data_IF_083768332673
#
_entry.id   IF_083768332673
#
_cell.length_a   1.000
_cell.length_b   1.000
_cell.length_c   1.000
_cell.angle_alpha   90.00
_cell.angle_beta   90.00
_cell.angle_gamma   90.00
#
_symmetry.space_group_name_H-M   'P 1'
#
loop_
_entity.id
_entity.type
_entity.pdbx_description
1 polymer ?
#
# COMPACT_ATOMS: atom_id res chain seq x y z
N UNK A 1 -0.91 -20.61 23.38
CA UNK A 1 -0.59 -20.75 25.01
C UNK A 1 -1.56 -21.91 25.10
N UNK A 2 -0.81 -23.26 25.85
CA UNK A 2 -2.13 -24.06 26.50
C UNK A 2 -2.17 -24.22 27.36
N UNK A 3 -1.62 -23.01 28.42
CA UNK A 3 -2.31 -22.40 29.68
C UNK A 3 -3.62 -22.42 29.37
N UNK A 4 -4.29 -23.47 30.77
CA UNK A 4 -5.42 -23.87 31.06
C UNK A 4 -6.63 -24.64 30.08
N UNK A 5 -5.60 -25.06 29.11
CA UNK A 5 -6.42 -26.21 28.38
C UNK A 5 -6.06 -27.42 29.05
N UNK A 6 -6.71 -28.58 28.81
CA UNK A 6 -6.46 -30.16 29.48
C UNK A 6 -5.41 -30.36 28.03
N UNK A 7 -4.60 -30.60 28.29
CA UNK A 7 -3.56 -31.50 27.09
C UNK A 7 -4.14 -32.53 27.04
N UNK A 8 -4.04 -33.57 27.85
CA UNK A 8 -5.08 -35.05 27.76
C UNK A 8 -6.31 -34.74 26.81
N UNK A 9 -7.31 -33.70 27.28
CA UNK A 9 -8.33 -33.45 25.84
C UNK A 9 -7.92 -33.22 24.72
N UNK A 10 -6.81 -32.28 25.06
CA UNK A 10 -6.55 -31.75 23.25
C UNK A 10 -6.17 -32.89 22.06
N UNK A 11 -4.84 -33.36 22.83
CA UNK A 11 -4.67 -34.83 22.33
C UNK A 11 -5.44 -35.56 21.93
N UNK A 12 -6.81 -36.01 22.78
CA UNK A 12 -7.93 -36.86 22.83
C UNK A 12 -8.71 -36.22 21.67
N UNK A 13 -8.48 -34.73 21.06
CA UNK A 13 -9.30 -34.77 20.27
C UNK A 13 -9.47 -34.44 18.93
N UNK A 14 -9.49 -35.47 18.13
CA UNK A 14 -8.75 -35.98 16.20
C UNK A 14 -10.06 -36.11 15.67
N UNK A 15 -9.33 -36.23 14.47
CA UNK A 15 -10.39 -35.64 13.47
C UNK A 15 -11.30 -37.40 13.45
N UNK A 16 -9.81 -38.26 13.31
CA UNK A 16 -9.87 -39.83 13.50
C UNK A 16 -10.89 -40.22 14.22
N UNK A 17 -10.69 -40.14 15.73
CA UNK A 17 -12.08 -40.36 16.70
C UNK A 17 -13.36 -40.13 16.99
N UNK A 18 -13.19 -38.51 16.39
CA UNK A 18 -14.72 -38.04 15.86
C UNK A 18 -15.42 -38.93 14.65
N UNK A 19 -14.52 -39.90 13.77
CA UNK A 19 -15.17 -40.37 12.61
C UNK A 19 -14.97 -41.72 13.44
N UNK A 20 -14.59 -42.31 14.58
CA UNK A 20 -15.05 -43.58 15.08
C UNK A 20 -15.88 -43.39 15.76
N UNK A 21 -16.44 -42.43 16.53
CA UNK A 21 -17.36 -42.37 17.66
C UNK A 21 -18.83 -41.86 16.26
N UNK A 22 -18.56 -41.31 15.49
CA UNK A 22 -19.64 -40.72 14.68
C UNK A 22 -20.43 -42.10 13.71
N UNK A 23 -18.91 -42.93 13.18
CA UNK A 23 -19.67 -44.01 12.65
C UNK A 23 -19.51 -45.36 13.45
N UNK A 24 -19.55 -45.04 14.66
CA UNK A 24 -19.25 -46.40 15.58
C UNK A 24 -18.07 -47.30 15.20
N UNK A 25 -16.81 -47.06 14.55
CA UNK A 25 -16.25 -47.69 13.93
C UNK A 25 -14.72 -47.54 14.62
N UNK A 26 -14.02 -47.99 15.31
CA UNK A 26 -13.43 -47.56 16.46
C UNK A 26 -12.03 -47.48 15.72
N UNK A 27 -11.43 -47.73 14.19
CA UNK A 27 -10.48 -48.10 13.89
C UNK A 27 -10.48 -47.12 12.60
N UNK A 28 -11.91 -45.85 12.34
CA UNK A 28 -12.47 -45.26 11.50
C UNK A 28 -11.20 -44.20 11.39
N UNK A 29 -11.03 -44.25 10.10
CA UNK A 29 -9.62 -42.98 8.63
C UNK A 29 -10.43 -41.75 8.48
N UNK A 30 -9.08 -41.18 8.18
CA UNK A 30 -10.18 -39.46 7.72
C UNK A 30 -10.97 -40.18 6.16
N UNK A 31 -10.60 -41.21 5.28
CA UNK A 31 -11.37 -41.71 4.25
C UNK A 31 -12.27 -42.00 4.48
N UNK A 32 -12.67 -42.80 5.61
CA UNK A 32 -13.95 -42.80 5.94
C UNK A 32 -14.77 -42.00 6.25
N UNK A 33 -14.80 -41.01 7.31
CA UNK A 33 -15.47 -39.69 7.64
C UNK A 33 -15.34 -39.07 6.33
N UNK A 34 -14.29 -38.85 5.18
CA UNK A 34 -14.74 -38.34 3.91
C UNK A 34 -15.97 -39.01 3.32
N UNK A 35 -15.77 -40.25 3.10
CA UNK A 35 -16.62 -41.18 2.46
C UNK A 35 -18.42 -41.05 2.75
N UNK A 36 -18.48 -41.07 4.48
CA UNK A 36 -19.84 -40.70 5.15
C UNK A 36 -20.14 -39.18 4.82
N UNK A 37 -19.34 -38.10 4.45
CA UNK A 37 -19.69 -36.69 4.68
C UNK A 37 -19.93 -36.57 3.02
N UNK A 38 -19.48 -37.54 1.79
CA UNK A 38 -20.05 -37.55 0.69
C UNK A 38 -21.18 -37.67 0.17
N UNK A 39 -21.41 -39.31 1.24
CA UNK A 39 -22.79 -39.79 1.25
C UNK A 39 -23.79 -39.17 1.96
N UNK A 40 -23.92 -37.94 2.86
CA UNK A 40 -24.42 -37.38 3.50
C UNK A 40 -25.30 -36.34 2.71
N UNK A 41 -26.64 -36.62 2.46
CA UNK A 41 -27.56 -35.33 1.14
C UNK A 41 -27.10 -33.89 0.98
N UNK A 42 -26.90 -33.25 0.37
CA UNK A 42 -26.50 -32.27 -0.07
C UNK A 42 -27.61 -31.19 0.99
N UNK A 43 -28.47 -31.14 1.07
CA UNK A 43 -29.29 -30.52 2.10
C UNK A 43 -29.19 -30.65 3.92
N UNK A 44 -28.37 -31.62 4.04
CA UNK A 44 -27.89 -32.16 5.51
C UNK A 44 -26.50 -31.87 5.49
N UNK A 45 -25.49 -31.76 4.66
CA UNK A 45 -24.08 -32.04 4.75
C UNK A 45 -23.80 -30.50 5.38
N UNK A 46 -24.49 -28.90 5.08
CA UNK A 46 -23.95 -28.14 6.31
C UNK A 46 -24.17 -28.50 7.60
N UNK A 47 -25.27 -29.17 7.89
CA UNK A 47 -24.82 -29.55 9.64
C UNK A 47 -24.37 -30.27 10.04
N UNK A 48 -23.99 -31.49 9.21
CA UNK A 48 -23.01 -32.88 9.21
C UNK A 48 -21.49 -31.56 9.55
N UNK A 49 -21.09 -31.00 8.98
CA UNK A 49 -19.68 -30.25 8.83
C UNK A 49 -19.84 -29.52 10.10
N UNK A 50 -20.96 -28.41 10.10
CA UNK A 50 -21.42 -27.66 11.76
C UNK A 50 -20.97 -28.96 13.23
N UNK A 51 -21.80 -29.82 13.01
CA UNK A 51 -21.30 -31.17 14.25
C UNK A 51 -19.58 -31.14 14.36
N UNK A 52 -19.40 -31.56 13.36
CA UNK A 52 -17.81 -31.77 13.15
C UNK A 52 -17.13 -30.21 13.59
N UNK A 53 -17.04 -29.53 13.47
CA UNK A 53 -16.79 -28.27 13.79
C UNK A 53 -17.29 -27.94 15.59
N UNK A 54 -18.14 -28.30 15.70
CA UNK A 54 -18.70 -28.31 17.22
C UNK A 54 -18.38 -29.60 18.05
N UNK A 55 -17.60 -30.76 17.35
CA UNK A 55 -16.38 -31.74 18.21
C UNK A 55 -15.21 -31.04 18.31
N UNK A 56 -14.65 -30.19 17.76
CA UNK A 56 -13.72 -29.19 17.68
C UNK A 56 -13.78 -28.30 18.84
N UNK A 57 -14.58 -27.65 18.94
CA UNK A 57 -15.27 -26.46 19.20
C UNK A 57 -15.02 -26.88 21.10
N UNK A 58 -16.00 -27.84 21.46
CA UNK A 58 -16.83 -27.90 22.77
C UNK A 58 -15.15 -28.51 23.53
N UNK A 59 -14.65 -29.09 23.60
CA UNK A 59 -13.22 -29.15 24.11
C UNK A 59 -12.59 -27.52 24.32
N UNK A 60 -12.26 -27.10 23.17
CA UNK A 60 -12.10 -25.58 24.03
C UNK A 60 -12.78 -24.63 24.49
N UNK A 61 -14.38 -24.59 23.98
CA UNK A 61 -15.35 -24.15 24.84
C UNK A 61 -15.31 -24.77 26.40
N UNK A 62 -15.33 -25.93 26.93
CA UNK A 62 -15.15 -26.01 28.39
C UNK A 62 -13.58 -26.03 29.37
N UNK A 63 -13.00 -26.19 28.28
CA UNK A 63 -11.48 -25.45 28.76
C UNK A 63 -11.10 -24.23 28.75
N UNK A 64 -11.92 -23.51 28.06
CA UNK A 64 -11.48 -21.83 27.89
C UNK A 64 -12.28 -21.29 29.53
N UNK A 65 -10.76 -21.57 30.20
CA UNK A 65 -10.61 -20.68 31.19
C UNK A 65 -9.41 -19.89 30.53
N UNK A 66 -9.79 -18.95 29.61
CA UNK A 66 -9.16 -18.04 29.12
C UNK A 66 -10.24 -17.12 29.06
N UNK A 67 -10.43 -16.49 29.95
CA UNK A 67 -11.01 -15.12 29.91
C UNK A 67 -9.91 -14.40 29.12
N UNK A 68 -9.67 -14.24 28.00
CA UNK A 68 -9.60 -13.14 27.46
C UNK A 68 -10.06 -11.89 27.57
N UNK A 69 -9.15 -11.58 28.97
CA UNK A 69 -9.44 -10.39 29.81
C UNK A 69 -8.91 -9.38 28.57
N UNK A 70 -10.06 -9.07 27.74
CA UNK A 70 -9.64 -7.74 27.10
C UNK A 70 -9.01 -6.54 28.02
N UNK A 71 -7.74 -6.24 28.03
CA UNK A 71 -7.16 -5.17 28.28
C UNK A 71 -7.92 -3.80 27.99
N UNK A 72 -7.79 -3.09 29.52
CA UNK A 72 -8.89 -1.93 29.19
C UNK A 72 -7.83 -0.66 29.55
N UNK A 73 -6.44 -0.52 30.05
CA UNK A 73 -5.45 0.25 29.74
C UNK A 73 -4.64 0.60 28.88
N UNK A 74 -4.58 1.75 28.83
CA UNK A 74 -3.47 2.16 27.48
C UNK A 74 -2.05 1.34 27.59
N UNK A 75 -1.34 0.61 26.69
CA UNK A 75 0.15 0.82 27.14
C UNK A 75 0.52 1.04 25.93
N UNK A 76 2.43 0.92 26.31
CA UNK A 76 2.91 0.65 25.07
C UNK A 76 2.79 -0.75 24.29
N UNK A 77 2.61 -0.75 22.84
CA UNK A 77 2.82 -2.25 22.05
C UNK A 77 3.82 -1.95 21.55
N UNK A 78 4.95 -2.78 21.97
CA UNK A 78 6.12 -3.54 21.59
C UNK A 78 6.05 -4.39 20.10
N UNK A 79 6.35 -4.27 19.44
CA UNK A 79 6.22 -4.86 18.15
C UNK A 79 7.25 -6.80 18.26
N UNK A 80 7.38 -7.63 18.67
CA UNK A 80 7.99 -8.82 19.11
C UNK A 80 7.34 -9.87 17.96
N UNK A 81 8.07 -10.08 16.69
CA UNK A 81 7.78 -11.11 15.64
C UNK A 81 7.92 -12.23 16.53
N UNK A 82 6.76 -13.20 16.23
CA UNK A 82 6.46 -13.99 16.44
C UNK A 82 5.93 -15.16 15.61
N UNK A 83 6.82 -16.48 15.49
CA UNK A 83 6.44 -17.55 14.03
C UNK A 83 4.99 -17.99 13.87
N UNK A 84 4.43 -18.56 14.86
CA UNK A 84 3.03 -18.74 15.11
C UNK A 84 1.81 -17.47 14.51
N UNK A 85 2.08 -16.14 14.60
CA UNK A 85 1.89 -14.65 13.89
C UNK A 85 2.35 -14.35 12.45
N UNK A 86 3.22 -15.24 12.04
CA UNK A 86 3.41 -14.61 10.78
C UNK A 86 4.85 -13.93 10.89
N UNK A 87 4.92 -13.09 11.70
CA UNK A 87 6.33 -12.31 12.41
C UNK A 87 6.02 -11.20 11.81
N UNK A 88 5.42 -10.52 10.99
CA UNK A 88 4.73 -9.32 10.23
C UNK A 88 3.82 -8.69 10.01
N UNK A 89 2.58 -9.41 10.87
CA UNK A 89 1.35 -8.29 10.76
C UNK A 89 0.87 -7.83 12.20
N UNK A 90 0.68 -6.74 11.64
CA UNK A 90 -0.12 -5.78 12.65
C UNK A 90 -1.14 -6.32 13.63
N UNK A 91 -2.17 -6.99 12.92
CA UNK A 91 -3.61 -7.54 13.27
C UNK A 91 -3.27 -9.01 14.24
N UNK A 92 -1.92 -9.75 14.04
CA UNK A 92 -1.79 -10.67 15.43
C UNK A 92 -1.56 -10.24 16.28
N UNK A 93 -2.27 -10.42 17.08
CA UNK A 93 -1.92 -10.37 19.00
C UNK A 93 -0.41 -10.90 19.29
N UNK A 94 -0.33 -12.87 18.79
CA UNK A 94 0.99 -12.73 18.78
C UNK A 94 2.45 -11.88 18.50
N UNK A 95 2.38 -11.37 17.79
CA UNK A 95 3.61 -10.28 17.50
C UNK A 95 3.56 -9.14 18.67
N UNK A 96 2.84 -9.11 19.56
CA UNK A 96 2.10 -7.46 20.30
C UNK A 96 3.23 -7.87 21.90
N UNK A 97 4.05 -7.92 22.46
CA UNK A 97 4.35 -7.48 24.26
C UNK A 97 3.32 -7.59 24.64
N UNK A 98 1.94 -6.70 24.67
CA UNK A 98 0.98 -6.84 25.23
C UNK A 98 -0.07 -8.07 25.04
N UNK A 99 0.12 -8.85 24.24
CA UNK A 99 -1.00 -10.30 23.79
C UNK A 99 -1.96 -9.29 23.33
N UNK A 100 -2.01 -7.98 23.17
CA UNK A 100 -3.76 -7.83 22.23
C UNK A 100 -2.51 -6.68 21.25
N UNK A 101 -3.64 -6.61 20.32
CA UNK A 101 -3.28 -5.61 19.09
C UNK A 101 -3.35 -3.92 19.35
N UNK A 102 -2.17 -3.37 18.84
CA UNK A 102 -2.29 -2.30 19.14
C UNK A 102 -3.84 -1.05 18.67
N UNK A 103 -3.86 -0.10 19.35
CA UNK A 103 -5.44 0.42 18.86
C UNK A 103 -6.32 -0.16 19.30
N UNK A 104 -6.85 -0.98 20.41
CA UNK A 104 -7.58 -2.02 20.78
C UNK A 104 -7.91 -1.13 22.04
N UNK A 105 -7.16 -0.55 22.62
CA UNK A 105 -7.43 0.52 23.73
C UNK A 105 -6.97 1.90 23.18
N UNK A 106 -8.13 2.62 23.31
CA UNK A 106 -7.58 4.27 23.10
C UNK A 106 -6.28 4.99 24.03
N UNK A 107 -5.17 5.55 23.34
CA UNK A 107 -4.07 5.63 23.89
C UNK A 107 -3.14 4.81 23.91
N UNK A 108 -3.13 3.72 23.03
CA UNK A 108 -1.92 2.64 23.01
C UNK A 108 -1.15 3.83 22.09
N UNK A 109 -0.04 3.36 22.61
CA UNK A 109 1.55 3.78 21.36
C UNK A 109 1.78 2.53 21.48
N UNK A 110 2.65 2.65 19.63
CA UNK A 110 3.04 1.82 18.97
C UNK A 110 4.74 1.64 18.99
N UNK A 111 5.72 0.84 19.44
CA UNK A 111 7.09 0.59 19.08
C UNK A 111 7.10 -0.99 18.04
N UNK A 112 7.74 -0.33 16.86
CA UNK A 112 8.20 -1.53 16.05
C UNK A 112 9.34 -2.00 16.01
N UNK A 113 10.17 -1.52 16.89
CA UNK A 113 11.62 -1.80 17.43
C UNK A 113 12.67 -2.12 15.66
N UNK A 114 12.22 -1.15 15.05
CA UNK A 114 13.34 -1.44 14.14
C UNK A 114 12.88 -2.62 13.33
N UNK A 115 11.45 -3.31 13.51
CA UNK A 115 10.98 -4.73 12.03
C UNK A 115 10.23 -3.90 11.48
N UNK A 116 9.90 -4.40 10.69
CA UNK A 116 9.03 -4.38 9.37
C UNK A 116 7.55 -5.02 9.90
N UNK A 117 6.46 -4.22 9.42
CA UNK A 117 5.34 -4.29 9.77
C UNK A 117 4.29 -4.25 9.00
N UNK A 118 3.39 -5.12 9.21
CA UNK A 118 2.13 -4.90 7.70
C UNK A 118 0.94 -4.59 8.58
N UNK A 119 -0.09 -3.19 8.27
CA UNK A 119 -0.79 -2.70 8.94
C UNK A 119 -1.67 -3.12 7.67
N UNK A 120 -3.04 -3.61 7.81
CA UNK A 120 -4.58 -3.82 7.08
C UNK A 120 -5.67 -3.83 7.95
N UNK A 121 -6.79 -3.60 7.22
CA UNK A 121 -8.33 -4.50 7.49
C UNK A 121 -8.91 -3.78 8.77
N UNK A 122 -8.41 -2.83 9.33
CA UNK A 122 -8.62 -1.88 9.79
C UNK A 122 -8.87 -0.48 9.94
N UNK A 123 -10.06 0.35 11.30
CA UNK A 123 -9.68 1.54 11.42
C UNK A 123 -9.11 1.66 13.03
N UNK A 124 -8.16 2.45 12.73
CA UNK A 124 -7.50 2.16 14.09
C UNK A 124 -6.73 3.51 13.70
N UNK A 125 -6.89 4.16 15.71
CA UNK A 125 -6.11 5.32 15.98
C UNK A 125 -4.90 5.39 17.18
N UNK A 126 -3.59 5.46 16.90
CA UNK A 126 -2.85 5.43 18.46
C UNK A 126 -2.16 6.48 18.63
N UNK A 127 -2.05 6.61 19.45
CA UNK A 127 -1.49 8.01 20.34
C UNK A 127 0.36 8.28 19.52
N UNK A 128 0.89 7.07 19.62
CA UNK A 128 2.23 7.11 18.80
C UNK A 128 2.41 6.10 18.18
N UNK A 129 3.74 6.23 16.98
CA UNK A 129 4.51 5.47 16.16
C UNK A 129 6.12 5.75 16.90
N UNK A 130 6.36 4.76 17.02
CA UNK A 130 8.09 4.91 16.64
C UNK A 130 8.48 3.46 15.86
N UNK A 131 9.10 3.93 15.02
CA UNK A 131 9.49 3.37 14.40
C UNK A 131 11.28 2.69 14.40
N UNK A 132 11.54 3.08 14.65
CA UNK A 132 13.20 2.72 15.59
C UNK A 132 14.22 2.36 14.38
N UNK A 133 13.86 3.13 13.43
CA UNK A 133 14.11 2.49 11.74
C UNK A 133 13.47 1.47 11.04
N UNK A 134 12.62 0.69 11.68
CA UNK A 134 11.92 -0.47 11.00
C UNK A 134 11.04 0.41 9.86
N UNK A 135 10.55 -0.26 9.20
CA UNK A 135 9.26 -0.06 8.05
C UNK A 135 7.74 -0.57 8.55
N UNK A 136 7.02 0.46 8.59
CA UNK A 136 5.68 0.37 8.47
C UNK A 136 4.92 0.77 7.27
N UNK A 137 4.17 -0.61 6.62
CA UNK A 137 3.58 -1.05 5.65
C UNK A 137 2.04 -0.94 5.68
N UNK A 138 1.47 0.52 5.24
CA UNK A 138 0.13 0.17 5.48
C UNK A 138 -1.05 -0.11 3.92
N UNK A 139 -1.35 -1.11 4.03
CA UNK A 139 -1.89 -1.67 3.01
C UNK A 139 -3.72 -2.07 2.69
N UNK A 140 -4.10 -2.11 3.86
CA UNK A 140 -5.36 -1.84 3.47
C UNK A 140 -6.06 -0.67 4.82
N UNK A 141 -7.68 -0.75 5.20
CA UNK A 141 -7.27 -0.05 6.19
C UNK A 141 -7.52 1.81 6.68
N UNK A 142 -7.44 2.46 7.54
CA UNK A 142 -7.01 3.35 8.16
C UNK A 142 -6.31 3.30 9.39
N UNK A 143 -5.03 3.92 9.61
CA UNK A 143 -4.41 4.55 10.50
C UNK A 143 -4.34 5.80 10.96
N UNK A 144 -4.45 6.27 11.75
CA UNK A 144 -4.20 7.57 12.15
C UNK A 144 -3.45 6.85 13.38
N UNK A 145 -2.05 7.89 13.42
CA UNK A 145 -1.15 8.16 14.13
C UNK A 145 -1.68 10.01 14.96
N UNK A 146 -1.50 9.89 16.31
CA UNK A 146 -1.27 11.36 16.58
C UNK A 146 -0.06 12.06 16.94
N UNK A 147 0.86 11.03 17.13
CA UNK A 147 2.29 11.37 17.45
C UNK A 147 3.40 10.62 16.59
N UNK A 148 4.19 11.23 15.89
CA UNK A 148 5.74 10.22 15.79
C UNK A 148 6.66 10.15 16.74
N UNK A 149 7.13 9.24 17.54
CA UNK A 149 8.07 9.53 18.21
C UNK A 149 9.82 9.34 17.79
N UNK A 150 9.52 9.36 16.67
CA UNK A 150 11.12 9.48 16.02
C UNK A 150 10.67 9.30 14.15
N UNK A 151 11.63 9.60 13.48
CA UNK A 151 11.90 10.44 12.00
C UNK A 151 11.09 8.49 11.43
N UNK A 152 9.96 9.24 10.57
CA UNK A 152 9.28 7.98 10.17
C UNK A 152 9.90 6.86 8.85
N UNK A 153 9.58 5.88 8.47
CA UNK A 153 9.61 4.75 7.35
C UNK A 153 8.08 4.25 7.32
N UNK A 154 7.38 4.85 6.02
CA UNK A 154 6.22 4.44 5.71
C UNK A 154 6.17 3.77 4.43
N UNK A 155 5.22 2.97 4.22
CA UNK A 155 4.55 2.57 3.05
C UNK A 155 3.31 2.51 2.83
N UNK A 156 2.78 3.27 1.96
CA UNK A 156 1.53 3.04 1.57
C UNK A 156 1.04 2.41 0.51
N UNK A 157 0.04 1.37 0.21
CA UNK A 157 0.28 0.68 -0.85
C UNK A 157 -1.42 -0.39 -0.77
N UNK A 158 -1.56 -0.49 -2.28
CA UNK A 158 -2.91 -1.10 -2.64
C UNK A 158 -3.99 -0.06 -1.89
N UNK A 159 -5.13 -0.37 -1.01
CA UNK A 159 -5.87 0.28 -0.68
C UNK A 159 -5.84 1.20 0.71
N UNK A 160 -4.34 1.30 1.35
CA UNK A 160 -4.18 1.60 3.00
C UNK A 160 -4.41 2.88 2.83
N UNK A 161 -4.75 3.28 4.04
CA UNK A 161 -4.69 5.08 4.58
C UNK A 161 -4.15 5.45 5.95
N UNK A 162 -3.49 6.18 5.36
CA UNK A 162 -2.30 6.76 6.44
C UNK A 162 -3.01 8.10 7.20
N UNK A 163 -3.02 8.37 8.40
CA UNK A 163 -2.99 10.29 8.36
C UNK A 163 -2.13 10.33 9.51
N UNK A 164 -0.81 10.86 8.73
CA UNK A 164 0.53 11.00 9.63
C UNK A 164 0.06 12.48 10.24
N UNK A 165 0.94 12.81 11.61
CA UNK A 165 0.35 13.56 12.58
C UNK A 165 1.33 14.79 12.22
N UNK A 166 0.90 16.44 12.86
CA UNK A 166 1.97 16.86 12.98
C UNK A 166 3.58 17.34 13.25
N UNK A 167 4.42 17.70 12.41
CA UNK A 167 5.60 17.62 12.63
C UNK A 167 6.24 16.07 11.90
N UNK A 168 5.35 15.27 11.27
CA UNK A 168 6.05 14.06 10.82
C UNK A 168 7.23 14.87 9.69
N UNK A 169 8.35 13.68 10.19
CA UNK A 169 9.56 13.67 9.46
C UNK A 169 10.15 12.30 8.40
N UNK A 170 10.71 12.18 8.37
CA UNK A 170 11.39 10.79 7.49
C UNK A 170 11.33 10.40 6.25
N UNK A 171 11.17 9.29 5.80
CA UNK A 171 10.92 8.89 4.77
C UNK A 171 9.66 8.35 4.04
N UNK A 172 9.13 8.68 3.43
CA UNK A 172 7.61 7.97 3.21
C UNK A 172 7.45 7.89 1.69
N UNK A 173 6.65 6.73 1.24
CA UNK A 173 6.39 5.74 0.09
C UNK A 173 5.25 5.79 -0.22
N UNK A 174 3.96 6.44 -0.66
CA UNK A 174 2.96 6.24 -1.43
C UNK A 174 3.23 5.97 -2.48
N UNK A 175 2.56 4.18 -2.86
CA UNK A 175 2.12 3.90 -4.40
C UNK A 175 0.82 3.13 -4.66
N UNK A 176 0.38 3.44 -3.81
CA UNK A 176 -1.33 3.40 -3.68
C UNK A 176 -1.85 4.24 -2.23
N UNK A 177 -3.47 3.68 -2.15
CA UNK A 177 -4.03 4.41 -1.27
C UNK A 177 -4.01 5.74 -0.90
N UNK A 178 -4.01 6.32 0.14
CA UNK A 178 -4.37 7.53 1.12
C UNK A 178 -2.87 8.04 1.90
N UNK A 179 -2.62 8.97 1.60
CA UNK A 179 -1.79 9.46 2.93
C UNK A 179 -2.17 11.03 3.12
N UNK A 180 -2.48 11.18 4.01
CA UNK A 180 -2.62 13.10 4.84
C UNK A 180 -1.79 13.21 5.87
N UNK A 181 -1.08 14.07 5.71
CA UNK A 181 -0.68 14.87 6.95
C UNK A 181 -2.08 15.85 7.47
N UNK A 182 -1.56 15.72 9.15
CA UNK A 182 -2.50 16.22 9.75
C UNK A 182 -2.54 18.02 10.31
N UNK A 183 -1.04 17.77 9.97
CA UNK A 183 -0.89 19.11 9.89
C UNK A 183 0.50 19.78 9.19
N UNK A 184 1.36 20.59 9.67
CA UNK A 184 2.96 20.96 9.06
C UNK A 184 3.55 19.83 8.76
N UNK A 185 3.99 19.60 8.06
CA UNK A 185 5.19 18.07 7.84
C UNK A 185 6.44 18.16 7.33
N UNK A 186 7.62 17.45 7.36
CA UNK A 186 8.70 17.58 6.22
C UNK A 186 8.78 16.36 5.75
N UNK A 187 9.68 16.03 4.55
CA UNK A 187 10.76 14.82 5.19
C UNK A 187 10.88 14.57 3.33
N UNK A 188 11.64 13.52 2.96
CA UNK A 188 11.40 12.76 1.89
C UNK A 188 10.20 11.98 1.74
N UNK A 189 9.65 12.28 0.46
CA UNK A 189 8.61 11.78 -0.09
C UNK A 189 8.55 11.09 -1.39
N UNK A 190 8.30 9.52 -1.69
CA UNK A 190 8.05 9.27 -3.35
C UNK A 190 6.93 8.79 -3.44
N UNK A 191 6.07 9.48 -4.40
CA UNK A 191 4.76 9.39 -4.63
C UNK A 191 4.92 8.65 -6.11
N UNK A 192 3.94 7.35 -6.01
CA UNK A 192 3.51 6.80 -7.46
C UNK A 192 2.57 6.34 -7.79
N UNK A 193 2.42 5.09 -8.44
CA UNK A 193 1.21 4.62 -9.00
C UNK A 193 -0.38 5.14 -8.92
N UNK A 194 -1.35 4.89 -8.04
CA UNK A 194 -2.51 5.77 -7.98
C UNK A 194 -2.32 5.82 -6.46
N UNK A 195 -1.42 6.67 -5.86
CA UNK A 195 -1.40 7.17 -4.66
C UNK A 195 -2.33 8.73 -4.59
N UNK A 196 -3.14 8.52 -3.37
CA UNK A 196 -3.68 10.00 -3.11
C UNK A 196 -2.49 10.71 -1.91
N UNK A 197 -1.80 11.66 -1.85
CA UNK A 197 -1.43 12.20 -0.88
C UNK A 197 -1.81 13.79 -0.93
N UNK A 198 -2.27 13.97 0.07
CA UNK A 198 -2.46 14.93 0.69
C UNK A 198 -1.30 15.83 1.77
N UNK A 199 -0.74 17.05 1.17
CA UNK A 199 0.55 17.20 1.44
C UNK A 199 0.21 17.73 3.13
N UNK A 200 -0.87 18.13 3.33
CA UNK A 200 -1.77 18.86 4.42
C UNK A 200 -1.60 20.27 4.35
N UNK A 201 -2.09 21.37 5.26
CA UNK A 201 -1.51 22.64 4.92
C UNK A 201 -0.19 23.21 4.77
N UNK A 202 0.77 22.49 5.52
CA UNK A 202 2.08 22.52 5.03
C UNK A 202 3.09 21.65 4.57
N UNK A 203 3.88 21.38 4.08
CA UNK A 203 4.74 20.32 3.59
C UNK A 203 6.04 21.26 3.02
N UNK A 204 7.03 20.81 3.57
CA UNK A 204 8.10 21.25 3.72
C UNK A 204 9.64 20.15 3.33
N UNK A 205 10.22 20.47 1.95
CA UNK A 205 11.22 19.37 1.90
C UNK A 205 12.68 19.94 1.65
N UNK A 206 13.26 19.78 2.63
CA UNK A 206 14.47 20.61 3.27
C UNK A 206 15.50 19.92 2.24
N UNK A 207 16.74 21.13 2.56
CA UNK A 207 17.74 20.81 1.54
C UNK A 207 18.05 19.93 1.09
N UNK A 208 18.32 18.44 1.81
CA UNK A 208 18.59 17.00 1.63
C UNK A 208 17.41 16.12 1.31
N UNK A 209 16.41 16.69 1.24
CA UNK A 209 15.39 16.02 1.24
C UNK A 209 14.67 15.60 -0.36
N UNK A 210 13.91 14.77 -0.45
CA UNK A 210 13.45 14.58 -2.21
C UNK A 210 12.01 14.78 -2.18
N UNK A 211 11.04 15.48 -2.60
CA UNK A 211 9.60 14.83 -3.03
C UNK A 211 9.77 14.53 -4.74
N UNK A 212 9.62 13.13 -4.83
CA UNK A 212 9.98 12.85 -5.87
C UNK A 212 8.29 11.95 -6.69
N UNK A 213 7.78 12.22 -7.40
CA UNK A 213 6.39 11.98 -8.03
C UNK A 213 6.82 11.28 -9.77
N UNK A 214 6.81 10.04 -9.69
CA UNK A 214 6.76 9.20 -10.46
C UNK A 214 5.71 9.02 -11.24
N UNK A 215 5.46 9.35 -12.55
CA UNK A 215 4.18 9.06 -13.43
C UNK A 215 2.90 9.69 -13.18
N UNK A 216 2.07 9.64 -14.11
CA UNK A 216 0.73 10.98 -14.13
C UNK A 216 -0.27 10.32 -13.82
N UNK A 217 -0.41 9.23 -12.90
CA UNK A 217 -1.58 8.49 -12.09
C UNK A 217 -1.64 8.39 -11.04
N UNK A 218 -0.46 9.06 -10.17
CA UNK A 218 -0.95 9.63 -8.78
C UNK A 218 -1.55 11.07 -8.73
N UNK A 219 -2.33 11.49 -6.93
CA UNK A 219 -3.10 12.50 -6.94
C UNK A 219 -1.87 12.97 -6.36
N UNK A 220 -1.47 14.20 -6.10
CA UNK A 220 -0.58 14.49 -5.13
C UNK A 220 -1.15 16.37 -4.78
N UNK A 221 -1.28 16.93 -3.74
CA UNK A 221 -1.39 18.46 -3.67
C UNK A 221 -1.94 18.72 -2.34
N UNK A 222 -3.26 19.64 -2.88
CA UNK A 222 -4.69 19.73 -1.57
C UNK A 222 -5.67 20.03 -1.75
N UNK A 223 -6.54 19.22 -1.04
CA UNK A 223 -7.96 19.56 -0.97
C UNK A 223 -8.48 20.39 0.01
N UNK A 224 -9.69 20.58 0.26
CA UNK A 224 -10.48 21.61 0.90
C UNK A 224 -10.27 22.50 0.73
N UNK A 225 -10.36 23.59 2.03
CA UNK A 225 -10.52 25.34 2.00
C UNK A 225 -9.28 25.92 3.12
N UNK A 226 -9.10 27.03 2.94
CA UNK A 226 -8.23 27.49 3.73
C UNK A 226 -6.73 27.78 3.13
N UNK A 227 -5.96 27.88 3.75
CA UNK A 227 -4.06 28.26 2.85
C UNK A 227 -3.36 27.16 3.63
N UNK A 228 -2.52 26.98 2.62
CA UNK A 228 -1.70 25.88 2.40
C UNK A 228 -0.31 26.19 1.56
N UNK A 229 0.67 25.63 2.07
CA UNK A 229 2.37 25.54 1.66
C UNK A 229 2.89 24.32 0.76
N UNK A 230 3.97 24.29 -0.03
CA UNK A 230 4.50 23.56 0.00
C UNK A 230 6.39 24.70 -0.43
N UNK A 231 6.90 24.24 1.01
CA UNK A 231 8.50 24.76 0.37
C UNK A 231 9.47 23.70 0.03
N UNK A 232 10.48 24.47 -0.96
CA UNK A 232 10.69 22.93 -1.43
C UNK A 232 12.41 24.25 -0.67
N UNK A 233 13.30 23.47 -0.29
CA UNK A 233 14.55 23.97 -0.53
C UNK A 233 15.60 22.66 -0.80
N UNK A 234 15.09 21.41 -1.14
CA UNK A 234 15.95 20.43 -1.33
C UNK A 234 15.21 20.10 -2.90
N UNK A 235 15.13 18.99 -3.07
CA UNK A 235 14.60 18.53 -4.73
C UNK A 235 13.55 18.21 -4.99
N UNK A 236 12.92 18.91 -5.96
CA UNK A 236 11.16 18.13 -7.00
C UNK A 236 12.07 17.29 -7.74
N UNK A 237 11.83 16.06 -7.71
CA UNK A 237 11.60 15.24 -8.81
C UNK A 237 10.76 14.84 -9.61
N UNK A 238 10.69 15.08 -10.98
CA UNK A 238 9.27 14.46 -11.63
C UNK A 238 10.26 13.54 -12.42
N UNK A 239 9.31 12.59 -12.83
CA UNK A 239 10.05 11.21 -13.52
C UNK A 239 8.19 11.21 -14.68
N UNK A 240 8.69 11.07 -15.91
CA UNK A 240 7.90 10.75 -16.47
C UNK A 240 7.91 9.18 -16.84
N UNK A 241 6.76 8.04 -17.08
CA UNK A 241 6.71 6.67 -16.74
C UNK A 241 5.94 6.04 -18.08
N UNK A 242 6.63 5.73 -18.41
CA UNK A 242 6.05 5.06 -19.91
C UNK A 242 5.39 3.96 -19.84
N UNK A 243 4.42 3.87 -21.04
CA UNK A 243 3.45 3.21 -20.70
C UNK A 243 2.88 2.04 -21.64
N UNK A 244 2.68 1.21 -20.97
CA UNK A 244 2.65 -0.27 -22.29
C UNK A 244 1.05 -0.96 -22.47
N UNK A 245 1.03 -1.07 -23.21
CA UNK A 245 -0.59 -1.37 -23.50
C UNK A 245 -0.44 -3.36 -23.90
N UNK A 246 -1.71 -3.94 -22.91
CA UNK A 246 -1.06 -5.53 -23.71
C UNK A 246 -2.73 -6.28 -22.75
N UNK A 247 -2.80 -7.32 -23.90
CA UNK A 247 -4.07 -7.50 -23.97
C UNK A 247 -4.46 -8.39 -22.84
N UNK A 248 -5.80 -8.78 -22.52
CA UNK A 248 -6.99 -9.39 -21.81
C UNK A 248 -6.17 -10.77 -21.37
N UNK A 249 -5.91 -11.53 -22.03
CA UNK A 249 -5.46 -12.82 -21.10
C UNK A 249 -4.56 -13.16 -20.20
N UNK A 250 -3.35 -11.89 -19.95
CA UNK A 250 -2.31 -11.75 -19.71
C UNK A 250 -2.44 -11.32 -17.95
N UNK A 251 -2.65 -10.07 -18.31
CA UNK A 251 -3.33 -9.29 -17.01
C UNK A 251 -4.67 -9.77 -16.70
N UNK A 252 -4.80 -10.35 -15.20
CA UNK A 252 -5.98 -10.30 -14.81
C UNK A 252 -5.29 -9.75 -13.00
N UNK A 253 -6.38 -10.07 -12.27
CA UNK A 253 -6.69 -9.24 -10.49
C UNK A 253 -5.15 -9.88 -9.65
N UNK A 254 -4.62 -10.58 -10.34
CA UNK A 254 -2.89 -11.06 -9.80
C UNK A 254 -2.07 -10.49 -9.83
N UNK A 255 -1.92 -9.93 -10.76
CA UNK A 255 -0.84 -8.78 -11.26
C UNK A 255 -0.98 -7.76 -10.27
N UNK A 256 0.55 -7.53 -9.87
CA UNK A 256 0.43 -6.82 -8.44
C UNK A 256 1.25 -5.15 -8.65
N UNK A 257 1.62 -4.31 -8.17
CA UNK A 257 2.51 -3.39 -8.23
C UNK A 257 3.81 -3.75 -7.62
N UNK A 258 4.65 -3.73 -8.57
CA UNK A 258 6.26 -3.86 -7.76
C UNK A 258 7.04 -5.21 -9.04
N UNK A 259 5.70 -5.49 -9.71
CA UNK A 259 6.23 -6.73 -10.54
C UNK A 259 7.43 -6.54 -11.04
N UNK A 260 8.68 -7.16 -11.68
CA UNK A 260 9.53 -7.13 -12.23
C UNK A 260 8.98 -7.55 -13.83
N UNK A 261 8.90 -6.68 -14.90
CA UNK A 261 8.73 -7.25 -16.49
C UNK A 261 9.88 -6.71 -17.14
N UNK A 262 10.66 -7.99 -18.03
CA UNK A 262 11.22 -8.06 -19.00
C UNK A 262 10.87 -8.14 -19.78
N UNK A 263 11.37 -7.85 -20.99
CA UNK A 263 11.27 -7.88 -22.53
C UNK A 263 12.04 -9.24 -22.81
N UNK A 264 11.42 -10.17 -23.62
CA UNK A 264 11.53 -11.48 -24.39
C UNK A 264 12.03 -11.36 -25.49
N UNK A 265 12.75 -10.38 -26.68
CA UNK A 265 12.80 -10.34 -27.25
C UNK A 265 13.89 -8.72 -27.30
N UNK A 266 13.26 -7.49 -26.70
CA UNK A 266 14.12 -6.76 -26.67
C UNK A 266 14.69 -6.23 -25.20
N UNK A 267 14.90 -7.19 -24.12
CA UNK A 267 15.56 -7.21 -23.08
C UNK A 267 15.38 -6.16 -22.26
N UNK A 268 14.03 -5.51 -22.61
CA UNK A 268 13.90 -4.28 -22.26
C UNK A 268 13.59 -4.59 -20.43
N UNK A 269 13.95 -4.26 -19.07
CA UNK A 269 13.15 -4.02 -18.18
C UNK A 269 12.56 -3.22 -17.49
N UNK A 270 11.64 -3.54 -16.54
CA UNK A 270 11.00 -2.29 -15.63
C UNK A 270 10.37 -2.90 -14.29
N UNK A 271 9.44 -2.08 -13.81
CA UNK A 271 8.74 -2.82 -12.36
C UNK A 271 7.05 -1.64 -13.11
N UNK A 272 6.01 -2.74 -12.41
CA UNK A 272 4.79 -2.11 -12.88
C UNK A 272 4.44 -1.21 -11.06
N UNK A 273 3.61 -0.71 -11.92
CA UNK A 273 3.60 0.54 -10.91
C UNK A 273 2.22 1.02 -10.75
N UNK A 274 1.01 0.94 -11.88
CA UNK A 274 -0.02 1.21 -12.03
C UNK A 274 -0.74 0.35 -13.12
N UNK A 275 -1.96 0.46 -13.24
CA UNK A 275 -2.71 -0.14 -13.99
C UNK A 275 -4.12 0.29 -14.05
N UNK A 276 -4.39 0.47 -15.71
CA UNK A 276 -5.51 1.25 -15.70
C UNK A 276 -6.52 -0.03 -16.54
N UNK A 277 -7.71 -0.41 -16.26
CA UNK A 277 -8.51 -0.99 -17.64
C UNK A 277 -8.96 -0.59 -18.30
N UNK A 278 -9.06 -0.97 -19.43
CA UNK A 278 -9.66 -0.16 -20.82
C UNK A 278 -10.28 -1.37 -21.80
N UNK A 279 -11.45 -0.82 -22.21
CA UNK A 279 -12.32 -1.50 -23.43
C UNK A 279 -12.46 -0.89 -25.12
N UNK A 280 -11.96 -1.11 -25.85
CA UNK A 280 -12.32 -0.86 -27.13
C UNK A 280 -12.24 -1.64 -28.02
N UNK A 281 -13.78 -1.80 -28.77
CA UNK A 281 -14.32 -2.45 -30.21
C UNK A 281 -13.96 -3.95 -29.27
N UNK A 282 -14.72 -3.93 -28.17
CA UNK A 282 -14.50 -5.56 -27.66
C UNK A 282 -13.98 -6.20 -26.75
N UNK A 283 -12.84 -5.58 -27.37
CA UNK A 283 -11.05 -6.05 -26.67
C UNK A 283 -11.00 -5.32 -25.22
N UNK A 284 -10.58 -6.12 -24.34
CA UNK A 284 -10.24 -5.62 -23.27
C UNK A 284 -8.29 -5.85 -23.19
N UNK A 285 -8.02 -4.60 -22.62
CA UNK A 285 -6.96 -4.10 -22.69
C UNK A 285 -6.01 -3.64 -21.49
N UNK A 286 -4.87 -3.43 -20.95
CA UNK A 286 -4.54 -3.07 -19.54
C UNK A 286 -3.67 -1.63 -20.14
N UNK A 287 -3.36 -1.27 -19.99
CA UNK A 287 -2.66 -0.14 -19.80
C UNK A 287 -1.66 -0.14 -18.73
N UNK A 288 -0.46 -0.43 -18.74
CA UNK A 288 0.70 -0.05 -17.25
C UNK A 288 1.50 0.71 -17.45
N UNK A 289 2.05 1.46 -16.45
CA UNK A 289 2.81 2.26 -16.22
C UNK A 289 4.17 1.54 -15.89
N UNK A 290 5.10 1.81 -16.01
CA UNK A 290 6.38 0.78 -16.14
C UNK A 290 7.38 1.96 -15.33
N UNK A 291 7.56 1.59 -13.78
CA UNK A 291 8.87 1.90 -13.89
C UNK A 291 9.92 2.16 -13.88
N UNK A 292 11.05 2.78 -13.56
CA UNK A 292 12.62 2.58 -14.11
C UNK A 292 12.70 1.49 -14.88
N UNK A 293 11.87 1.70 -16.03
CA UNK A 293 12.30 1.20 -17.36
C UNK A 293 13.59 1.67 -18.15
N UNK A 294 14.04 0.33 -18.34
CA UNK A 294 15.41 0.46 -18.79
C UNK A 294 15.26 -0.47 -20.37
N UNK A 295 15.86 0.06 -21.57
CA UNK A 295 15.67 -0.59 -23.08
C UNK A 295 14.19 0.10 -24.01
N UNK A 296 13.89 -0.29 -24.82
CA UNK A 296 12.94 -0.22 -25.10
C UNK A 296 11.75 -1.59 -25.71
N UNK A 297 10.63 -1.47 -25.67
CA UNK A 297 9.54 -2.50 -25.50
C UNK A 297 9.30 -2.77 -27.23
N UNK A 298 9.60 -3.76 -27.85
CA UNK A 298 9.14 -4.11 -29.17
C UNK A 298 7.76 -4.28 -29.29
N UNK A 299 6.70 -4.02 -29.93
CA UNK A 299 5.28 -4.69 -30.28
C UNK A 299 5.29 -5.69 -30.92
N UNK A 300 4.24 -6.38 -29.95
CA UNK A 300 4.32 -8.03 -30.14
C UNK A 300 4.80 -8.74 -29.82
N UNK A 301 6.35 -8.18 -29.07
CA UNK A 301 6.69 -9.16 -27.90
C UNK A 301 6.15 -9.52 -26.73
N UNK A 302 6.77 -10.90 -25.76
CA UNK A 302 6.04 -11.01 -24.43
C UNK A 302 7.19 -10.31 -23.80
N UNK A 303 5.92 -9.99 -22.67
CA UNK A 303 7.46 -9.15 -21.68
C UNK A 303 6.86 -10.59 -20.42
N UNK A 304 8.01 -11.11 -19.73
CA UNK A 304 8.08 -12.00 -18.83
C UNK A 304 7.88 -10.96 -17.37
N UNK A 305 6.71 -11.25 -16.79
CA UNK A 305 6.40 -11.21 -15.18
C UNK A 305 6.46 -11.75 -14.30
N UNK A 306 7.10 -11.19 -13.06
CA UNK A 306 7.55 -12.17 -11.78
C UNK A 306 6.85 -12.00 -10.67
N UNK A 307 6.35 -13.03 -10.25
CA UNK A 307 5.45 -12.29 -8.86
C UNK A 307 6.88 -12.35 -7.78
N UNK A 308 6.90 -11.17 -7.27
CA UNK A 308 8.10 -11.39 -6.40
C UNK A 308 8.00 -12.62 -4.83
N UNK A 309 6.77 -12.59 -4.48
CA UNK A 309 5.90 -13.33 -3.22
C UNK A 309 5.78 -15.05 -3.20
N UNK A 310 6.50 -15.30 -2.77
CA UNK A 310 6.28 -16.75 -1.80
C UNK A 310 6.89 -17.86 -2.95
N UNK A 311 7.60 -17.75 -3.82
CA UNK A 311 8.43 -18.67 -4.45
C UNK A 311 7.61 -19.67 -5.29
N UNK A 312 6.75 -19.14 -5.81
CA UNK A 312 6.58 -19.31 -7.16
C UNK A 312 6.69 -18.59 -8.42
N UNK A 313 7.22 -19.27 -8.49
CA UNK A 313 8.16 -19.27 -10.13
C UNK A 313 7.15 -19.28 -11.50
N UNK A 314 5.67 -18.36 -11.02
CA UNK A 314 4.59 -18.37 -12.11
C UNK A 314 5.32 -16.89 -12.92
N UNK A 315 6.02 -17.06 -14.05
CA UNK A 315 6.04 -16.15 -15.10
C UNK A 315 4.57 -15.95 -15.91
N UNK A 316 4.33 -14.95 -15.94
CA UNK A 316 2.99 -14.52 -16.83
C UNK A 316 3.97 -13.94 -18.10
N UNK A 317 3.61 -14.07 -19.15
CA UNK A 317 4.26 -13.93 -20.44
C UNK A 317 3.37 -13.02 -21.27
N UNK A 318 2.68 -11.44 -21.15
CA UNK A 318 1.59 -11.24 -21.78
C UNK A 318 2.23 -10.36 -22.63
N UNK A 319 1.81 -10.31 -24.26
CA UNK A 319 2.04 -9.83 -25.09
C UNK A 319 1.96 -8.08 -25.19
N UNK A 320 3.18 -7.57 -25.48
CA UNK A 320 2.93 -5.90 -25.56
C UNK A 320 2.34 -5.50 -27.13
N UNK A 321 1.14 -5.06 -26.70
CA UNK A 321 0.06 -4.76 -27.49
C UNK A 321 0.63 -3.19 -28.21
N UNK A 322 0.98 -2.51 -27.53
CA UNK A 322 1.52 -0.96 -27.90
C UNK A 322 2.22 -0.14 -26.77
N UNK A 323 2.73 0.37 -27.51
CA UNK A 323 3.98 1.46 -26.72
C UNK A 323 3.64 2.99 -26.61
N UNK A 324 2.77 3.23 -25.42
CA UNK A 324 1.89 4.55 -25.52
C UNK A 324 2.71 5.94 -25.06
N UNK A 325 2.73 7.21 -25.38
CA UNK A 325 3.35 8.23 -24.58
C UNK A 325 3.28 8.20 -23.18
N UNK A 326 4.38 7.98 -22.55
CA UNK A 326 4.71 8.25 -20.73
C UNK A 326 3.88 9.77 -20.39
N UNK A 327 3.50 9.14 -19.15
CA UNK A 327 2.75 9.66 -18.19
C UNK A 327 3.76 10.27 -17.23
N UNK A 328 3.33 11.67 -16.89
CA UNK A 328 4.15 12.55 -15.96
C UNK A 328 3.06 13.05 -14.90
N UNK A 329 2.82 13.27 -13.53
CA UNK A 329 2.24 13.70 -12.47
C UNK A 329 2.78 15.64 -12.45
N UNK A 330 1.59 15.79 -11.58
CA UNK A 330 0.87 17.11 -11.24
C UNK A 330 0.90 17.24 -9.72
N UNK A 331 1.82 18.20 -8.99
CA UNK A 331 1.31 18.96 -7.90
C UNK A 331 -0.09 19.85 -7.96
N UNK A 332 -1.39 19.81 -7.17
CA UNK A 332 -2.09 20.62 -7.87
C UNK A 332 -3.41 19.99 -6.52
N UNK A 333 -4.16 21.62 -6.41
CA UNK A 333 -5.62 21.32 -6.05
C UNK A 333 -6.26 20.18 -6.73
N UNK A 334 -6.93 18.96 -5.92
CA UNK A 334 -7.49 17.87 -6.64
C UNK A 334 -8.90 17.31 -5.80
N UNK A 335 -9.94 16.88 -6.10
CA UNK A 335 -10.67 16.21 -5.44
C UNK A 335 -10.86 15.43 -5.29
N UNK A 336 -11.03 15.08 -3.59
CA UNK A 336 -10.72 13.49 -3.82
C UNK A 336 -11.81 12.03 -4.25
N UNK A 337 -13.29 12.78 -4.78
CA UNK A 337 -14.54 12.21 -5.43
C UNK A 337 -15.28 12.49 -5.83
N UNK A 338 -15.67 12.21 -6.87
CA UNK A 338 -17.55 12.26 -7.27
C UNK A 338 -17.55 13.84 -7.57
N UNK A 339 -18.90 14.39 -6.99
CA UNK A 339 -19.47 15.48 -6.73
C UNK A 339 -18.92 16.59 -5.55
N UNK A 340 -17.94 15.86 -5.15
CA UNK A 340 -17.27 17.44 -4.03
C UNK A 340 -16.80 18.41 -4.78
N UNK A 341 -17.51 19.14 -4.00
CA UNK A 341 -16.91 20.84 -4.38
C UNK A 341 -15.41 20.84 -5.08
N UNK A 342 -15.28 21.73 -5.74
CA UNK A 342 -13.87 21.97 -6.08
C UNK A 342 -12.98 22.26 -4.84
N UNK A 343 -11.90 22.15 -4.57
CA UNK A 343 -10.88 22.52 -3.41
C UNK A 343 -10.46 23.93 -3.47
N UNK A 344 -11.27 25.25 -2.19
CA UNK A 344 -10.69 26.31 -2.56
C UNK A 344 -9.77 26.86 -1.67
N UNK A 345 -9.02 25.80 -1.16
CA UNK A 345 -7.68 26.24 -0.75
C UNK A 345 -7.11 27.07 -1.57
N UNK A 346 -6.24 27.86 -0.89
CA UNK A 346 -5.19 29.02 -1.35
C UNK A 346 -3.66 28.32 -1.33
N UNK A 347 -3.14 27.43 -2.23
CA UNK A 347 -2.22 27.08 -2.89
C UNK A 347 -0.65 27.98 -2.39
N UNK A 348 0.29 27.91 -2.06
CA UNK A 348 1.53 28.56 -2.32
C UNK A 348 2.84 27.62 -2.37
N UNK A 349 3.41 27.85 -3.11
CA UNK A 349 4.58 27.59 -3.53
C UNK A 349 5.59 27.85 -3.58
N UNK A 350 6.76 28.32 -2.79
CA UNK A 350 8.19 28.44 -2.59
C UNK A 350 8.81 27.08 -2.90
N UNK A 351 9.84 28.15 -3.66
CA UNK A 351 11.32 27.46 -4.44
C UNK A 351 12.34 28.25 -4.10
N UNK A 352 13.04 27.72 -2.90
CA UNK A 352 14.07 28.25 -2.00
C UNK A 352 15.05 28.29 -2.82
N UNK A 353 16.26 29.50 -2.43
CA UNK A 353 17.65 29.76 -3.38
C UNK A 353 18.25 28.48 -3.02
N UNK A 354 18.72 27.61 -3.68
CA UNK A 354 19.75 26.38 -3.89
C UNK A 354 18.70 25.28 -3.83
N UNK A 355 17.46 25.04 -3.70
CA UNK A 355 17.01 24.31 -4.39
C UNK A 355 16.60 23.97 -5.60
N UNK A 356 16.00 22.66 -6.41
CA UNK A 356 16.53 21.87 -7.80
C UNK A 356 14.92 21.16 -8.15
N UNK A 357 14.58 21.86 -9.23
CA UNK A 357 13.98 21.10 -9.95
C UNK A 357 14.34 19.34 -10.87
N UNK A 358 14.19 18.58 -10.81
CA UNK A 358 14.37 17.80 -11.81
C UNK A 358 13.72 17.03 -12.40
N UNK A 359 13.53 17.11 -13.69
CA UNK A 359 12.41 15.87 -14.80
C UNK A 359 13.19 15.22 -15.33
N UNK A 360 12.70 13.98 -15.62
CA UNK A 360 12.98 12.55 -16.27
C UNK A 360 12.02 13.04 -17.39
N UNK A 361 11.95 13.65 -18.87
CA UNK A 361 10.45 13.36 -19.90
C UNK A 361 11.07 12.74 -20.36
N UNK A 362 11.52 11.44 -20.52
CA UNK A 362 11.79 10.52 -21.73
C UNK A 362 10.46 9.92 -21.78
N UNK A 363 10.18 9.65 -23.30
CA UNK A 363 8.50 8.90 -23.89
C UNK A 363 7.73 9.78 -23.79
N UNK A 364 7.73 11.07 -23.24
CA UNK A 364 6.79 12.32 -23.48
C UNK A 364 6.28 12.66 -24.53
N UNK A 365 5.34 12.83 -24.96
CA UNK A 365 5.29 13.88 -26.47
C UNK A 365 5.58 14.94 -26.67
N UNK A 366 5.42 15.80 -27.93
CA UNK A 366 5.59 17.40 -27.95
C UNK A 366 4.37 17.71 -27.13
N UNK A 367 4.59 18.84 -26.16
CA UNK A 367 3.71 19.34 -26.15
C UNK A 367 3.85 20.18 -24.32
N UNK A 368 2.80 20.53 -23.69
CA UNK A 368 3.05 21.15 -22.26
C UNK A 368 2.70 20.51 -21.14
N UNK A 369 3.49 20.62 -19.99
CA UNK A 369 2.92 19.76 -18.94
C UNK A 369 2.97 20.29 -17.75
N UNK A 370 1.76 20.66 -17.24
CA UNK A 370 2.19 21.24 -15.74
C UNK A 370 2.22 20.44 -14.30
N UNK A 371 3.76 21.02 -14.35
CA UNK A 371 4.02 20.24 -13.00
C UNK A 371 3.55 20.73 -11.63
N UNK A 372 3.36 21.68 -11.17
CA UNK A 372 3.01 22.05 -10.43
C UNK A 372 1.86 23.11 -10.70
N UNK A 373 0.12 23.71 -10.19
CA UNK A 373 -0.82 24.15 -10.21
C UNK A 373 -1.14 24.40 -8.81
N UNK A 374 -0.80 26.11 -8.49
CA UNK A 374 -1.10 26.62 -6.88
C UNK A 374 -1.68 27.74 -7.33
N UNK A 375 -2.20 28.64 -6.72
CA UNK A 375 -2.40 30.40 -6.11
C UNK A 375 -1.13 31.01 -6.81
N UNK A 376 -0.12 30.46 -5.77
CA UNK A 376 1.05 31.63 -6.40
C UNK A 376 2.27 30.76 -6.62
N UNK A 377 3.26 30.92 -7.00
CA UNK A 377 4.58 29.87 -7.28
C UNK A 377 5.42 31.43 -6.78
N UNK A 378 6.47 31.30 -6.18
CA UNK A 378 7.62 32.59 -5.79
C UNK A 378 9.15 31.24 -6.33
N UNK A 379 10.15 31.70 -6.78
CA UNK A 379 11.06 31.09 -6.89
C UNK A 379 12.34 32.11 -6.54
N UNK A 380 12.67 32.18 -5.63
CA UNK A 380 13.98 32.37 -4.97
C UNK A 380 15.19 32.15 -5.34
N UNK A 381 15.47 31.86 -6.44
CA UNK A 381 16.69 31.17 -7.05
C UNK A 381 16.96 29.44 -7.05
N UNK A 382 16.13 29.24 -7.40
CA UNK A 382 15.82 27.39 -8.10
C UNK A 382 16.72 27.31 -8.68
N UNK A 383 16.74 26.28 -9.21
CA UNK A 383 17.59 25.34 -10.45
C UNK A 383 16.42 24.65 -11.20
N UNK A 384 16.24 24.74 -12.20
CA UNK A 384 15.16 24.65 -13.17
C UNK A 384 16.09 24.11 -14.43
N UNK A 385 15.33 23.10 -14.60
CA UNK A 385 16.36 22.43 -15.94
C UNK A 385 15.58 22.47 -17.18
N UNK A 386 16.55 22.40 -18.77
CA UNK A 386 15.82 23.17 -19.75
C UNK A 386 14.36 22.93 -20.09
N UNK A 387 13.65 23.83 -21.07
CA UNK A 387 11.97 23.69 -20.54
C UNK A 387 11.16 24.00 -19.68
N UNK A 388 11.68 23.93 -18.56
CA UNK A 388 10.55 24.43 -17.54
C UNK A 388 10.69 25.74 -16.96
N UNK A 389 9.90 26.22 -16.77
CA UNK A 389 9.22 27.64 -16.54
C UNK A 389 8.47 27.77 -15.50
N UNK A 390 8.06 29.28 -15.11
CA UNK A 390 7.20 29.35 -14.30
C UNK A 390 6.06 30.19 -15.06
N UNK A 391 4.70 29.99 -15.70
CA UNK A 391 4.13 30.60 -16.03
C UNK A 391 2.68 31.36 -15.42
N UNK A 392 2.51 32.47 -15.63
CA UNK A 392 1.65 33.60 -14.72
C UNK A 392 1.36 33.61 -13.31
N UNK A 393 3.17 33.16 -12.78
CA UNK A 393 3.03 33.24 -11.10
C UNK A 393 2.35 31.90 -10.49
N UNK A 394 1.82 30.76 -11.21
CA UNK A 394 0.80 29.58 -10.78
C UNK A 394 1.27 29.13 -11.28
N UNK A 395 1.67 28.65 -12.42
CA UNK A 395 2.26 27.30 -12.72
C UNK A 395 3.83 26.54 -12.87
N UNK A 396 4.39 26.22 -12.74
CA UNK A 396 5.58 25.47 -12.98
C UNK A 396 4.69 24.58 -14.18
N UNK A 397 5.62 24.93 -15.42
CA UNK A 397 5.32 23.73 -16.40
C UNK A 397 6.37 23.61 -17.42
N UNK A 398 7.00 22.48 -17.56
CA UNK A 398 7.58 21.88 -18.55
C UNK A 398 7.05 21.86 -20.14
N UNK A 399 7.83 22.47 -21.14
CA UNK A 399 7.81 22.35 -22.23
C UNK A 399 8.33 21.08 -22.83
N UNK A 400 8.12 20.41 -23.70
CA UNK A 400 8.33 18.94 -24.30
C UNK A 400 8.72 19.21 -25.86
N UNK A 401 9.88 19.37 -26.82
CA UNK A 401 9.97 19.91 -28.03
C UNK A 401 9.63 18.69 -29.12
#
# INVERSE_FOLDING_TARGET
RTEGLDPAVLDRTTIQRHAADLLGQPTATIADYMTYIRGVPLSQRRAAIDATLNYFRAPCAANLDQSYVKRVNAAECVFTPDDRGEGFRWDNRLNWSTGDRPGSVPGDSVNLYGNRVKFGRFTTEVDSIAFGGGLLEVTSGKLTALAHADAANLGIRECGQYVAPAGSDGSIAARGGRLTFAGAASGDLAVSGMAEVLLGPDYAVGANQTLRIDGGRCFIGWDGTGSASLTVAGTLDFRATPILCFGEYAFNARFRKEWPLVGGTSGFTGKVDSLRWGRRNNAVFWDVAVRDMQGRPEIGEKAAATSPRFGDDKVWTPYVLDVRPSEIGTIAPFRKSGDDPAPTVAATVVLEAGSTVMVDSQGLAPGSYDLIVADSITDNGATLPAGVSIMGGNVLRLTVA
#
